data_IF_329937306708
#
_entry.id   IF_329937306708
#
_cell.length_a   1.000
_cell.length_b   1.000
_cell.length_c   1.000
_cell.angle_alpha   90.00
_cell.angle_beta   90.00
_cell.angle_gamma   90.00
#
_symmetry.space_group_name_H-M   'P 1'
#
loop_
_entity.id
_entity.type
_entity.pdbx_description
1 polymer ?
#
# COMPACT_ATOMS: atom_id res chain seq x y z
N UNK A 1 13.32 11.80 8.04
CA UNK A 1 12.96 10.57 8.92
C UNK A 1 11.57 10.22 9.55
N UNK A 2 11.42 9.44 9.39
CA UNK A 2 10.25 9.05 10.15
C UNK A 2 9.84 8.89 11.95
N UNK A 3 9.37 9.38 12.21
CA UNK A 3 8.53 9.37 13.57
C UNK A 3 7.79 8.85 14.67
N UNK A 4 6.64 8.10 13.53
CA UNK A 4 5.60 8.22 14.19
C UNK A 4 5.78 6.63 15.22
N UNK A 5 4.73 6.96 16.22
CA UNK A 5 4.94 5.39 17.00
C UNK A 5 4.39 3.76 16.17
N UNK A 6 3.50 4.32 15.37
CA UNK A 6 3.08 3.37 14.26
C UNK A 6 3.59 3.37 13.06
N UNK A 7 3.54 1.79 12.44
CA UNK A 7 4.39 2.08 11.07
C UNK A 7 3.09 2.81 10.16
N UNK A 8 3.35 3.55 9.22
CA UNK A 8 2.64 4.76 8.28
C UNK A 8 2.00 3.50 7.59
N UNK A 9 1.12 3.71 6.81
CA UNK A 9 0.35 2.69 5.77
C UNK A 9 1.30 2.18 4.59
N UNK A 10 2.22 2.86 4.56
CA UNK A 10 3.14 2.56 2.98
C UNK A 10 3.93 1.31 3.97
N UNK A 11 4.76 1.56 4.82
CA UNK A 11 5.07 0.19 6.13
C UNK A 11 4.36 -0.67 5.64
N UNK A 12 3.20 -1.08 6.25
CA UNK A 12 1.81 -1.79 6.22
C UNK A 12 2.23 -2.68 5.16
N UNK A 13 1.91 -1.59 3.89
CA UNK A 13 1.48 -2.19 2.71
C UNK A 13 3.07 -3.06 1.95
N UNK A 14 4.25 -2.89 2.34
CA UNK A 14 4.97 -3.21 1.64
C UNK A 14 5.79 -4.55 2.52
N UNK A 15 5.75 -4.13 3.93
CA UNK A 15 6.54 -5.59 4.85
C UNK A 15 5.19 -6.43 5.37
N UNK A 16 3.31 -5.88 5.44
CA UNK A 16 2.74 -7.09 5.79
C UNK A 16 2.21 -7.72 4.84
N UNK A 17 1.91 -7.29 3.43
CA UNK A 17 1.28 -7.25 2.13
C UNK A 17 2.35 -7.93 1.12
N UNK A 18 3.12 -7.52 0.44
CA UNK A 18 4.00 -7.28 -0.90
C UNK A 18 4.86 -8.25 -0.97
N UNK A 19 6.06 -8.41 0.69
CA UNK A 19 6.87 -9.29 0.51
C UNK A 19 6.44 -10.17 1.02
N UNK A 20 5.44 -10.39 2.02
CA UNK A 20 4.97 -11.29 2.52
C UNK A 20 4.13 -12.79 1.37
N UNK A 21 4.00 -11.81 0.30
CA UNK A 21 3.14 -12.39 -0.55
C UNK A 21 3.90 -12.44 -1.73
N UNK A 22 4.99 -12.56 -2.15
CA UNK A 22 5.19 -11.84 -2.79
C UNK A 22 5.60 -11.37 -4.12
N UNK A 23 4.46 -10.27 -3.88
CA UNK A 23 3.78 -9.22 -4.93
C UNK A 23 4.66 -7.84 -5.15
N UNK A 24 4.74 -7.78 -6.49
CA UNK A 24 5.60 -6.65 -6.54
C UNK A 24 4.67 -5.67 -6.46
N UNK A 25 5.48 -4.48 -6.96
CA UNK A 25 4.18 -2.88 -6.77
C UNK A 25 3.86 -3.00 -8.00
N UNK A 26 4.76 -3.07 -8.86
CA UNK A 26 3.99 -3.38 -10.41
C UNK A 26 2.88 -4.15 -10.64
N UNK A 27 2.96 -5.37 -10.15
CA UNK A 27 1.63 -6.18 -10.26
C UNK A 27 0.66 -5.79 -9.01
N UNK A 28 0.82 -5.03 -7.94
CA UNK A 28 -0.07 -4.95 -7.53
C UNK A 28 -1.07 -3.42 -8.25
N UNK A 29 -0.22 -2.54 -8.73
CA UNK A 29 -0.48 -1.16 -9.29
C UNK A 29 -1.47 -1.72 -10.51
N UNK A 30 -1.16 -2.70 -11.07
CA UNK A 30 -2.38 -2.68 -12.41
C UNK A 30 -3.69 -3.88 -11.63
N UNK A 31 -3.50 -4.25 -10.75
CA UNK A 31 -4.34 -5.04 -10.41
C UNK A 31 -5.76 -3.86 -9.43
N UNK A 32 -4.90 -3.26 -9.17
CA UNK A 32 -6.13 -2.04 -8.31
C UNK A 32 -6.50 -0.98 -9.25
N UNK A 33 -5.27 -0.46 -10.35
CA UNK A 33 -6.13 0.03 -11.52
C UNK A 33 -5.40 1.53 -10.89
N UNK A 34 -4.43 1.49 -10.89
CA UNK A 34 -3.76 2.95 -10.18
C UNK A 34 -1.76 2.74 -10.96
N UNK A 35 -0.91 3.49 -10.98
CA UNK A 35 -0.10 3.25 -11.41
C UNK A 35 1.13 2.78 -10.46
N UNK A 36 2.19 2.21 -11.33
CA UNK A 36 3.11 1.73 -10.41
C UNK A 36 3.86 3.07 -9.72
N UNK A 37 3.78 4.28 -10.36
CA UNK A 37 4.15 5.29 -9.43
C UNK A 37 3.74 5.65 -8.12
N UNK A 38 2.39 5.95 -8.21
CA UNK A 38 1.71 6.02 -7.39
C UNK A 38 1.63 4.77 -5.63
N UNK A 39 1.87 3.63 -6.31
CA UNK A 39 2.55 2.68 -5.50
C UNK A 39 3.67 3.07 -4.70
N UNK A 40 4.54 3.07 -5.73
CA UNK A 40 6.08 3.36 -5.22
C UNK A 40 5.94 4.65 -4.44
N UNK A 41 5.20 5.92 -4.42
CA UNK A 41 4.86 6.80 -3.43
C UNK A 41 4.53 6.51 -2.18
N UNK A 42 3.68 5.79 -2.42
CA UNK A 42 2.73 4.85 -1.28
C UNK A 42 4.09 4.39 -0.04
N UNK A 43 4.26 3.83 -0.75
CA UNK A 43 5.43 2.45 -0.34
C UNK A 43 6.67 3.71 0.54
N UNK A 44 7.15 4.81 -0.40
CA UNK A 44 8.03 5.51 0.20
C UNK A 44 7.61 6.66 1.16
N UNK A 45 6.46 6.49 1.44
CA UNK A 45 5.84 7.81 2.32
C UNK A 45 5.60 9.03 1.87
N UNK A 46 5.79 9.16 0.24
CA UNK A 46 6.06 10.20 -0.14
C UNK A 46 4.27 11.25 -0.97
N UNK A 47 3.40 9.75 -0.70
CA UNK A 47 2.12 9.71 -0.74
C UNK A 47 1.12 9.01 0.49
N UNK A 48 -0.26 10.22 0.67
CA UNK A 48 -0.85 9.69 1.76
C UNK A 48 -1.14 8.30 0.86
N UNK A 49 -2.38 7.28 1.57
CA UNK A 49 -3.31 6.37 1.32
C UNK A 49 -4.82 7.49 1.36
N UNK A 50 -5.62 7.43 0.06
CA UNK A 50 -6.90 8.36 0.19
C UNK A 50 -7.65 7.09 0.64
N UNK A 51 -8.81 7.73 0.71
CA UNK A 51 -9.56 6.61 1.30
C UNK A 51 -10.78 5.91 -0.13
N UNK A 52 -10.16 5.99 -1.54
CA UNK A 52 -10.10 5.48 -2.63
C UNK A 52 -9.33 4.32 -2.66
N UNK A 53 -8.09 4.72 -2.97
CA UNK A 53 -6.76 4.12 -2.77
C UNK A 53 -6.64 2.86 -1.67
N UNK A 54 -7.49 3.37 0.07
CA UNK A 54 -7.27 2.29 1.11
C UNK A 54 -8.07 0.94 0.78
N UNK A 55 -9.37 1.91 0.03
CA UNK A 55 -10.55 0.78 -0.55
C UNK A 55 -10.40 -0.43 -0.92
N UNK A 56 -9.59 0.35 -2.33
CA UNK A 56 -8.85 -0.70 -3.82
C UNK A 56 -7.99 -1.65 -2.89
N UNK A 57 -7.15 -1.60 -1.96
CA UNK A 57 -6.17 -2.09 -1.29
C UNK A 57 -6.66 -3.08 -0.53
N UNK A 58 -7.80 -2.46 0.57
CA UNK A 58 -8.42 -3.69 1.30
C UNK A 58 -9.44 -4.87 0.32
N UNK A 59 -10.03 -4.42 -0.42
CA UNK A 59 -10.70 -5.18 -1.65
C UNK A 59 -9.64 -6.45 -2.03
N UNK A 60 -8.28 -5.88 -2.43
CA UNK A 60 -7.29 -6.24 -3.36
C UNK A 60 -7.07 -7.67 -2.30
N UNK A 61 -6.74 -7.45 -1.13
CA UNK A 61 -6.02 -8.42 0.10
C UNK A 61 -7.13 -8.75 1.22
N UNK A 62 -8.35 -8.92 0.94
CA UNK A 62 -9.38 -8.98 1.54
C UNK A 62 -9.59 -8.88 2.90
N UNK A 63 -8.69 -7.48 3.07
CA UNK A 63 -8.53 -7.35 4.55
C UNK A 63 -9.63 -5.96 4.47
N UNK A 64 -9.96 -5.55 6.01
CA UNK A 64 -10.87 -4.29 6.35
C UNK A 64 -10.35 -3.39 7.32
N UNK A 65 -10.04 -2.22 7.48
CA UNK A 65 -9.27 -1.22 8.00
C UNK A 65 -8.23 -1.15 8.60
N UNK A 66 -7.08 -1.98 7.51
CA UNK A 66 -5.82 -1.81 7.40
C UNK A 66 -5.18 -0.74 6.74
N UNK A 67 -6.03 -0.13 5.87
CA UNK A 67 -5.26 0.90 4.98
C UNK A 67 -6.30 2.59 4.97
#
# INVERSE_FOLDING_TARGET
MRTAPYPAPGEILLHEFLEPLGITQYRLAKAIGVSQRHIGEIVSGDRAVTADTGLRLSRYFGVSDKF
#
